data_IF_982659584801
#
_entry.id   IF_982659584801
#
_cell.length_a   1.000
_cell.length_b   1.000
_cell.length_c   1.000
_cell.angle_alpha   90.00
_cell.angle_beta   90.00
_cell.angle_gamma   90.00
#
_symmetry.space_group_name_H-M   'P 1'
#
loop_
_entity.id
_entity.type
_entity.pdbx_description
1 polymer ?
#
# COMPACT_ATOMS: atom_id res chain seq x y z
N UNK A 1 -1.27 -27.72 -7.57
CA UNK A 1 -0.53 -26.74 -6.39
C UNK A 1 -0.06 -25.61 -7.94
N UNK A 2 -0.67 -24.55 -7.48
CA UNK A 2 -0.31 -23.66 -8.17
C UNK A 2 0.43 -22.83 -7.39
N UNK A 3 1.79 -21.84 -8.06
CA UNK A 3 2.62 -21.38 -7.44
C UNK A 3 2.13 -19.71 -7.71
N UNK A 4 2.44 -19.25 -5.98
CA UNK A 4 1.68 -17.88 -5.66
C UNK A 4 1.96 -17.07 -6.83
N UNK A 5 1.71 -16.78 -7.29
CA UNK A 5 1.97 -15.23 -8.24
C UNK A 5 2.76 -14.15 -7.47
N UNK A 6 3.46 -13.93 -7.12
CA UNK A 6 4.18 -12.87 -6.67
C UNK A 6 3.90 -11.48 -6.95
N UNK A 7 3.30 -10.68 -6.37
CA UNK A 7 2.87 -9.31 -6.99
C UNK A 7 4.13 -8.88 -7.68
N UNK A 8 4.15 -8.39 -8.96
CA UNK A 8 5.06 -7.14 -9.47
C UNK A 8 5.29 -5.59 -9.04
N UNK A 9 6.14 -5.27 -9.11
CA UNK A 9 6.38 -3.96 -8.42
C UNK A 9 4.95 -3.14 -8.61
N UNK A 10 4.49 -2.73 -9.18
CA UNK A 10 3.28 -2.56 -9.39
C UNK A 10 2.03 -2.62 -9.33
N UNK A 11 1.41 -4.02 -8.87
CA UNK A 11 0.79 -4.44 -8.21
C UNK A 11 0.68 -4.33 -6.55
N UNK A 12 2.32 -4.36 -6.05
CA UNK A 12 2.69 -3.88 -4.48
C UNK A 12 2.04 -2.61 -4.54
N UNK A 13 2.77 -1.44 -5.34
CA UNK A 13 2.35 -0.04 -5.36
C UNK A 13 0.51 -0.16 -5.44
N UNK A 14 0.04 -0.64 -6.42
CA UNK A 14 -1.62 -0.10 -6.18
C UNK A 14 -1.73 -0.96 -5.20
N UNK A 15 -1.61 -2.25 -4.71
CA UNK A 15 -2.13 -2.37 -3.38
C UNK A 15 -1.85 -1.50 -2.15
N UNK A 16 -0.51 -1.07 -1.54
CA UNK A 16 -0.31 -0.07 -0.92
C UNK A 16 -1.25 1.19 -1.23
N UNK A 17 -1.11 1.92 -2.13
CA UNK A 17 -1.63 2.96 -2.73
C UNK A 17 -3.76 3.04 -1.82
N UNK A 18 -4.17 1.84 -2.59
CA UNK A 18 -5.10 1.07 -1.88
C UNK A 18 -5.58 1.64 -0.49
N UNK A 19 -4.60 1.09 0.38
CA UNK A 19 -4.80 0.88 1.32
C UNK A 19 -4.53 2.15 2.57
N UNK A 20 -3.61 3.23 1.80
CA UNK A 20 -3.52 4.42 2.45
C UNK A 20 -4.78 5.55 2.14
N UNK A 21 -5.49 4.79 0.60
CA UNK A 21 -6.85 5.82 0.44
C UNK A 21 -7.84 5.56 1.40
N UNK A 22 -7.76 3.91 1.74
CA UNK A 22 -8.42 3.60 2.65
C UNK A 22 -8.76 4.30 3.85
N UNK A 23 -6.78 4.43 4.36
CA UNK A 23 -6.66 4.74 5.93
C UNK A 23 -7.19 6.38 5.70
N UNK A 24 -6.95 7.13 5.09
CA UNK A 24 -6.72 8.47 4.93
C UNK A 24 -9.07 8.89 4.37
N UNK A 25 -9.81 7.91 3.96
CA UNK A 25 -11.01 7.50 4.00
C UNK A 25 -11.59 7.91 5.31
N UNK A 26 -11.38 6.61 6.15
CA UNK A 26 -11.33 6.43 7.07
C UNK A 26 -11.23 7.65 8.14
N UNK A 27 -9.89 8.13 8.41
CA UNK A 27 -9.82 9.19 8.70
C UNK A 27 -10.62 10.76 8.56
N UNK A 28 -10.86 11.21 7.68
CA UNK A 28 -11.79 11.94 6.97
C UNK A 28 -13.05 11.42 7.54
N UNK A 29 -13.73 10.26 7.60
CA UNK A 29 -15.29 10.11 7.69
C UNK A 29 -15.62 10.40 9.24
N UNK A 30 -14.42 9.57 9.77
CA UNK A 30 -14.71 8.76 11.31
C UNK A 30 -13.95 9.44 12.63
N UNK A 31 -12.74 10.30 11.71
CA UNK A 31 -11.51 11.00 12.53
C UNK A 31 -10.33 10.19 12.91
N UNK A 32 -10.55 8.87 12.87
CA UNK A 32 -9.73 7.30 13.67
C UNK A 32 -9.37 6.92 12.17
N UNK A 33 -8.18 6.28 12.96
CA UNK A 33 -7.78 5.48 11.51
C UNK A 33 -8.06 3.71 11.35
N UNK A 34 -7.91 3.59 10.39
CA UNK A 34 -8.09 1.87 10.15
C UNK A 34 -7.65 1.05 11.20
N UNK A 35 -8.44 0.31 12.18
CA UNK A 35 -7.89 -0.47 13.12
C UNK A 35 -7.23 -1.69 11.83
N UNK A 36 -6.36 -2.21 12.62
CA UNK A 36 -5.36 -3.90 11.76
C UNK A 36 -6.26 -4.58 11.28
N UNK A 37 -7.71 -5.05 12.00
CA UNK A 37 -8.60 -6.09 11.24
C UNK A 37 -9.12 -5.25 10.12
N UNK A 38 -9.05 -4.23 10.29
CA UNK A 38 -9.82 -3.88 8.60
C UNK A 38 -9.12 -3.51 7.76
N UNK A 39 -7.41 -3.01 7.75
CA UNK A 39 -6.77 -3.05 7.01
C UNK A 39 -6.28 -4.33 6.26
N UNK A 40 -6.52 -5.57 7.34
CA UNK A 40 -6.07 -6.78 6.52
C UNK A 40 -7.44 -7.56 5.80
N UNK A 41 -8.73 -6.86 6.26
CA UNK A 41 -9.89 -7.51 5.32
C UNK A 41 -10.12 -6.78 3.86
N UNK A 42 -9.40 -4.86 4.06
CA UNK A 42 -8.95 -4.56 2.99
C UNK A 42 -8.33 -4.99 2.02
N UNK A 43 -7.01 -5.56 2.27
CA UNK A 43 -5.92 -6.39 1.45
C UNK A 43 -6.42 -7.32 0.99
N UNK A 44 -7.04 -8.28 1.94
CA UNK A 44 -8.09 -8.90 1.37
C UNK A 44 -8.72 -9.47 0.06
N UNK A 45 -9.64 -8.17 0.63
CA UNK A 45 -10.54 -7.79 -0.83
C UNK A 45 -10.07 -7.55 -2.10
N UNK A 46 -8.70 -6.28 -2.12
CA UNK A 46 -7.86 -6.26 -2.73
C UNK A 46 -7.07 -6.89 -3.79
N UNK A 47 -6.78 -8.28 -2.78
CA UNK A 47 -6.26 -9.30 -3.43
C UNK A 47 -7.14 -10.43 -4.56
N UNK A 48 -8.46 -10.64 -3.81
CA UNK A 48 -9.11 -11.08 -4.34
C UNK A 48 -9.77 -10.41 -5.80
N UNK A 49 -9.84 -9.24 -5.79
CA UNK A 49 -10.43 -8.32 -7.16
C UNK A 49 -9.47 -8.53 -8.36
N UNK A 50 -8.08 -8.21 -7.55
CA UNK A 50 -6.65 -8.01 -8.37
C UNK A 50 -6.07 -9.66 -9.13
N UNK A 51 -6.75 -10.66 -8.39
CA UNK A 51 -6.46 -11.89 -8.54
C UNK A 51 -4.18 -12.31 -8.11
N UNK A 52 -4.24 -11.53 -6.90
CA UNK A 52 -3.04 -11.67 -6.44
C UNK A 52 -2.92 -12.74 -5.53
N UNK A 53 -1.80 -13.80 -5.82
CA UNK A 53 -1.56 -14.63 -4.16
C UNK A 53 0.24 -14.71 -3.42
N UNK A 54 -0.15 -13.81 -2.71
CA UNK A 54 1.16 -13.06 -1.66
C UNK A 54 1.75 -13.80 -0.70
N UNK A 55 2.67 -14.07 -0.51
CA UNK A 55 3.50 -14.37 0.16
C UNK A 55 2.73 -13.48 1.94
N UNK A 56 2.74 -14.34 2.75
CA UNK A 56 2.15 -13.99 4.35
C UNK A 56 2.84 -12.78 4.99
N UNK A 57 4.03 -13.09 4.73
CA UNK A 57 5.40 -11.74 5.09
C UNK A 57 5.37 -10.56 4.47
N UNK A 58 4.95 -10.66 2.81
CA UNK A 58 4.78 -9.32 2.19
C UNK A 58 3.70 -9.06 2.30
N UNK A 59 2.65 -9.06 2.42
CA UNK A 59 1.50 -9.22 3.01
C UNK A 59 1.16 -8.43 3.85
N UNK A 60 1.82 -8.61 4.91
CA UNK A 60 1.89 -8.37 6.61
C UNK A 60 3.35 -6.44 6.35
N UNK A 61 3.80 -7.00 5.95
CA UNK A 61 5.16 -5.52 5.44
C UNK A 61 4.47 -4.83 4.65
N UNK A 62 3.60 -4.70 3.66
CA UNK A 62 2.57 -3.99 2.89
C UNK A 62 1.49 -2.92 3.62
N UNK A 63 0.54 -3.68 4.36
CA UNK A 63 -0.44 -3.59 4.95
C UNK A 63 0.23 -2.91 6.58
N UNK A 64 1.11 -3.07 6.99
CA UNK A 64 2.14 -1.77 8.10
C UNK A 64 2.36 -0.60 8.21
N UNK A 65 2.71 -0.65 6.62
CA UNK A 65 3.63 0.73 5.61
C UNK A 65 2.15 1.22 5.86
N UNK A 66 0.83 1.07 5.43
CA UNK A 66 -0.27 2.11 4.77
C UNK A 66 -0.49 2.87 6.09
N UNK A 67 -1.13 2.82 7.09
CA UNK A 67 -0.89 4.49 8.09
C UNK A 67 -0.04 4.89 8.26
N UNK A 68 1.17 4.76 8.13
CA UNK A 68 2.42 5.36 8.13
C UNK A 68 2.30 6.51 6.93
N UNK A 69 2.31 6.32 5.96
CA UNK A 69 2.29 6.64 4.45
C UNK A 69 0.86 7.37 4.08
N UNK A 70 -0.03 7.03 5.27
CA UNK A 70 -1.45 8.13 5.11
C UNK A 70 -1.17 9.23 5.56
N UNK A 71 -0.27 8.92 7.12
CA UNK A 71 -0.15 10.30 7.93
C UNK A 71 1.10 11.37 7.01
N UNK A 72 1.96 10.83 6.25
CA UNK A 72 2.57 11.47 5.35
C UNK A 72 2.12 12.12 4.52
N UNK A 73 0.96 11.42 3.96
CA UNK A 73 0.19 12.00 2.75
C UNK A 73 -0.77 13.16 3.19
N UNK A 74 -1.27 12.78 4.26
CA UNK A 74 -2.38 14.28 4.88
C UNK A 74 -1.34 15.81 5.22
N UNK A 75 -0.12 15.29 5.50
CA UNK A 75 0.66 16.35 5.83
C UNK A 75 1.50 17.06 4.48
N UNK A 76 1.73 16.08 3.50
CA UNK A 76 2.56 16.83 2.26
C UNK A 76 1.22 16.96 1.26
N UNK A 77 0.41 16.90 1.13
CA UNK A 77 -0.32 17.22 0.01
C UNK A 77 -1.85 17.41 0.71
N UNK A 78 -2.22 18.86 0.28
CA UNK A 78 -3.71 19.20 0.31
C UNK A 78 -4.75 18.27 -0.05
N UNK A 79 -5.10 17.71 1.18
CA UNK A 79 -5.99 16.51 0.80
C UNK A 79 -7.28 17.46 0.95
N UNK A 80 -7.93 16.95 -0.87
CA UNK A 80 -9.67 17.81 -1.04
C UNK A 80 -9.51 16.04 -1.57
N UNK A 81 -10.15 15.41 0.04
CA UNK A 81 -11.40 13.86 -0.31
C UNK A 81 -12.52 14.63 -1.12
N UNK A 82 -12.47 14.36 -2.19
CA UNK A 82 -13.43 14.30 -3.10
C UNK A 82 -14.09 12.86 -2.86
N UNK A 83 -15.60 13.17 -2.65
CA UNK A 83 -16.38 11.49 -2.92
C UNK A 83 -16.18 10.26 -3.65
N UNK A 84 -15.03 10.35 -4.85
CA UNK A 84 -14.71 9.11 -5.04
C UNK A 84 -13.28 8.83 -5.19
N UNK A 85 -13.41 8.27 -3.82
CA UNK A 85 -12.35 7.72 -3.32
C UNK A 85 -11.92 5.83 -3.40
N UNK A 86 -11.06 5.51 -3.92
CA UNK A 86 -11.03 4.18 -4.53
C UNK A 86 -11.41 2.60 -3.52
N UNK A 87 -10.91 3.28 -2.21
CA UNK A 87 -11.96 2.59 -1.01
C UNK A 87 -12.92 2.66 -0.98
N UNK A 88 -14.03 3.17 -1.55
CA UNK A 88 -15.52 3.04 -1.71
C UNK A 88 -16.05 2.00 -2.39
N UNK A 89 -14.95 1.54 -3.46
CA UNK A 89 -15.92 0.56 -4.06
C UNK A 89 -15.58 -0.84 -4.22
N UNK A 90 -16.57 -1.99 -4.57
CA UNK A 90 -16.76 -3.37 -4.56
C UNK A 90 -15.59 -3.62 -6.11
N UNK A 91 -15.34 -2.89 -6.99
CA UNK A 91 -13.89 -3.17 -7.64
C UNK A 91 -12.81 -2.18 -6.85
N UNK A 92 -11.95 -2.10 -6.03
CA UNK A 92 -10.98 -1.56 -5.59
C UNK A 92 -10.01 -1.29 -6.70
N UNK A 93 -9.86 -0.69 -7.75
CA UNK A 93 -8.80 -0.22 -8.75
C UNK A 93 -9.13 1.32 -8.47
N UNK A 94 -7.38 1.71 -8.20
CA UNK A 94 -7.26 3.35 -8.14
C UNK A 94 -7.99 3.89 -9.08
N UNK A 95 -8.03 5.35 -9.22
CA UNK A 95 -8.91 6.01 -10.52
C UNK A 95 -7.55 7.16 -10.57
N UNK A 96 -6.74 6.60 -11.81
CA UNK A 96 -5.68 7.63 -12.09
C UNK A 96 -5.99 8.54 -12.71
N UNK A 97 -7.58 9.45 -12.59
CA UNK A 97 -7.41 10.32 -13.63
C UNK A 97 -7.56 11.63 -12.43
N UNK A 98 -7.44 10.74 -11.26
CA UNK A 98 -7.53 11.97 -9.49
C UNK A 98 -6.08 11.88 -9.46
N UNK A 99 -5.48 13.69 -9.93
CA UNK A 99 -4.28 13.76 -9.29
C UNK A 99 -3.71 13.39 -7.89
N UNK A 100 -4.96 13.44 -7.08
CA UNK A 100 -4.43 13.11 -5.43
C UNK A 100 -4.05 11.30 -5.61
N UNK A 101 -4.51 10.71 -6.23
CA UNK A 101 -4.42 9.02 -6.46
C UNK A 101 -3.62 9.23 -7.06
N UNK A 102 -3.22 9.81 -8.20
CA UNK A 102 -1.48 9.70 -8.69
C UNK A 102 -0.30 10.07 -7.31
N UNK A 103 -0.57 11.15 -7.25
CA UNK A 103 0.58 11.63 -6.23
C UNK A 103 0.51 10.33 -4.95
N UNK A 104 -0.33 9.77 -4.21
CA UNK A 104 -0.42 8.50 -3.67
C UNK A 104 0.24 7.29 -3.81
N UNK A 105 -0.58 7.28 -5.18
CA UNK A 105 0.58 6.01 -5.54
C UNK A 105 1.96 6.22 -5.53
N UNK A 106 2.54 7.39 -6.27
CA UNK A 106 4.17 7.80 -6.29
C UNK A 106 4.79 7.65 -5.16
N UNK A 107 4.13 7.92 -4.32
CA UNK A 107 5.08 7.98 -2.71
C UNK A 107 4.98 6.95 -2.46
N UNK A 108 3.79 5.83 -2.39
CA UNK A 108 3.93 4.45 -2.27
C UNK A 108 5.12 3.92 -3.26
N UNK A 109 5.03 4.13 -4.27
CA UNK A 109 5.94 3.51 -5.30
C UNK A 109 7.37 3.74 -4.62
N UNK A 110 7.80 5.01 -4.21
CA UNK A 110 9.17 5.49 -3.77
C UNK A 110 9.18 4.94 -2.82
N UNK A 111 8.86 4.48 -1.73
CA UNK A 111 8.94 3.84 -0.52
C UNK A 111 9.15 2.06 -0.64
N UNK A 112 8.24 1.63 -1.56
CA UNK A 112 8.52 0.17 -1.94
C UNK A 112 10.11 0.10 -2.68
N UNK A 113 10.54 1.43 -3.21
CA UNK A 113 11.59 0.84 -3.81
C UNK A 113 12.58 1.36 -3.26
N UNK A 114 12.37 2.34 -2.19
CA UNK A 114 13.72 2.95 -0.76
C UNK A 114 13.64 1.35 -0.64
N UNK A 115 12.52 0.71 0.44
CA UNK A 115 12.60 -0.20 1.00
C UNK A 115 13.43 -1.26 0.76
N UNK A 116 13.39 -2.00 -0.93
CA UNK A 116 13.93 -2.68 -1.74
C UNK A 116 15.52 -2.77 -1.94
N UNK A 117 15.54 -1.23 -1.85
CA UNK A 117 16.89 -1.11 -1.65
C UNK A 117 17.49 -1.10 -0.33
N UNK A 118 16.86 -1.07 0.88
CA UNK A 118 17.24 -1.15 1.97
C UNK A 118 17.56 -2.80 2.38
N UNK A 119 16.66 -3.57 1.73
CA UNK A 119 16.92 -4.88 1.74
C UNK A 119 18.16 -5.31 1.51
N UNK A 120 17.96 -5.21 -0.16
CA UNK A 120 19.10 -5.68 -0.44
C UNK A 120 20.42 -5.15 0.18
N UNK A 121 20.51 -4.24 0.53
CA UNK A 121 21.92 -3.13 0.83
C UNK A 121 22.52 -4.28 1.93
N UNK A 122 21.30 -4.53 2.71
CA UNK A 122 21.81 -5.37 3.97
C UNK A 122 22.12 -6.75 3.34
N UNK A 123 21.51 -7.46 2.44
CA UNK A 123 21.89 -8.54 2.13
C UNK A 123 23.61 -8.43 2.16
N UNK A 124 23.68 -7.63 0.97
CA UNK A 124 25.37 -7.49 0.65
C UNK A 124 26.34 -6.78 1.58
N UNK A 125 25.62 -6.40 3.11
CA UNK A 125 26.19 -6.15 3.98
C UNK A 125 26.79 -7.52 4.44
N UNK A 126 25.58 -8.32 5.08
CA UNK A 126 25.50 -9.72 5.57
C UNK A 126 26.82 -10.58 4.82
N UNK A 127 27.18 -10.66 3.59
CA UNK A 127 27.90 -11.62 3.12
C UNK A 127 29.19 -10.64 3.01
N UNK A 128 29.44 -9.50 3.10
CA UNK A 128 31.10 -9.09 3.57
C UNK A 128 31.81 -9.30 4.96
N UNK A 129 30.87 -10.18 5.63
CA UNK A 129 31.80 -10.40 7.54
C UNK A 129 31.65 -11.50 7.46
N UNK A 130 33.03 -11.92 7.16
CA UNK A 130 33.55 -13.97 7.37
C UNK A 130 34.96 -13.26 8.09
N UNK A 131 35.44 -13.61 9.18
CA UNK A 131 36.83 -14.03 9.72
C UNK A 131 36.91 -15.32 8.82
#
# INVERSE_FOLDING_TARGET
MNQPLQLDLRARADLLAFLVESQLLERFVSGDWLTIENVVELERIWLAANGGDVKWFERVSISSWSQTLAERVKVNLPVVLGVESAAASENPRLDFRATFVRAVYDMCLDHLVEMGWFMNGRLRSRDGEAP
#
